data_IF_795524513863
#
_entry.id   IF_795524513863
#
_cell.length_a   1.000
_cell.length_b   1.000
_cell.length_c   1.000
_cell.angle_alpha   90.00
_cell.angle_beta   90.00
_cell.angle_gamma   90.00
#
_symmetry.space_group_name_H-M   'P 1'
#
loop_
_entity.id
_entity.type
_entity.pdbx_description
1 polymer ?
#
# COMPACT_ATOMS: atom_id res chain seq x y z
N UNK A 1 -14.51 -2.16 -12.91
CA UNK A 1 -14.54 -1.13 -11.94
C UNK A 1 -13.99 0.38 -12.04
N UNK A 2 -13.95 1.68 -12.44
CA UNK A 2 -13.17 2.38 -12.40
C UNK A 2 -12.68 3.09 -11.14
N UNK A 3 -11.12 3.16 -10.78
CA UNK A 3 -10.34 3.56 -9.39
C UNK A 3 -11.08 5.19 -9.29
N UNK A 4 -11.87 4.52 -7.85
CA UNK A 4 -12.48 5.96 -7.44
C UNK A 4 -10.96 7.33 -7.07
N UNK A 5 -10.69 8.06 -7.12
CA UNK A 5 -9.93 8.39 -7.06
C UNK A 5 -9.90 9.69 -5.46
N UNK A 6 -8.93 9.21 -4.55
CA UNK A 6 -8.65 10.23 -3.56
C UNK A 6 -9.58 11.15 -3.59
N UNK A 7 -9.74 12.07 -4.15
CA UNK A 7 -10.30 13.37 -4.51
C UNK A 7 -12.03 13.35 -4.40
N UNK A 8 -12.46 12.16 -4.63
CA UNK A 8 -13.79 11.68 -4.31
C UNK A 8 -14.31 11.48 -2.91
N UNK A 9 -15.65 12.33 -2.66
CA UNK A 9 -16.10 13.08 -1.51
C UNK A 9 -16.25 11.41 -0.36
N UNK A 10 -17.15 10.70 -1.49
CA UNK A 10 -17.53 9.69 -0.76
C UNK A 10 -16.07 8.39 -0.05
N UNK A 11 -15.25 8.81 -0.82
CA UNK A 11 -13.89 7.77 -0.20
C UNK A 11 -13.80 8.38 0.89
N UNK A 12 -13.48 10.35 0.52
CA UNK A 12 -13.09 10.84 2.54
C UNK A 12 -13.78 10.54 3.28
N UNK A 13 -15.19 10.58 2.84
CA UNK A 13 -16.30 10.34 4.27
C UNK A 13 -15.92 8.84 4.59
N UNK A 14 -16.02 7.58 3.93
CA UNK A 14 -15.35 6.17 3.79
C UNK A 14 -14.27 6.20 4.91
N UNK A 15 -13.14 7.12 4.77
CA UNK A 15 -11.82 6.89 5.18
C UNK A 15 -12.04 7.55 6.79
N UNK A 16 -12.86 8.66 6.53
CA UNK A 16 -12.77 9.89 8.25
C UNK A 16 -14.09 8.34 8.92
N UNK A 17 -15.18 7.98 8.22
CA UNK A 17 -15.86 7.22 9.79
C UNK A 17 -14.91 6.04 9.90
N UNK A 18 -13.83 5.57 8.99
CA UNK A 18 -13.33 4.53 9.00
C UNK A 18 -12.19 4.91 9.82
N UNK A 19 -11.68 5.54 9.78
CA UNK A 19 -10.20 5.71 10.80
C UNK A 19 -10.52 6.69 12.27
N UNK A 20 -11.74 7.75 11.98
CA UNK A 20 -12.07 8.57 13.13
C UNK A 20 -12.97 8.54 14.43
N UNK A 21 -13.53 7.60 13.87
CA UNK A 21 -15.15 6.82 14.74
C UNK A 21 -15.17 5.78 15.05
N UNK A 22 -15.70 5.36 16.06
CA UNK A 22 -15.72 3.96 16.85
C UNK A 22 -16.71 3.42 16.27
N UNK A 23 -17.48 3.89 15.31
CA UNK A 23 -18.56 3.20 14.65
C UNK A 23 -17.89 1.51 14.05
N UNK A 24 -18.66 0.52 14.00
CA UNK A 24 -18.15 -0.94 13.47
C UNK A 24 -18.31 -0.98 11.86
N UNK A 25 -17.83 -1.87 11.37
CA UNK A 25 -17.69 -1.55 9.92
C UNK A 25 -19.29 -1.93 8.87
N UNK A 26 -19.89 -2.10 9.90
CA UNK A 26 -21.73 -2.82 9.51
C UNK A 26 -22.21 -1.41 9.58
N UNK A 27 -21.94 -1.12 10.86
CA UNK A 27 -22.79 0.37 11.17
C UNK A 27 -22.88 1.71 9.93
N UNK A 28 -21.19 1.80 9.55
CA UNK A 28 -20.51 2.58 8.57
C UNK A 28 -21.05 2.35 7.33
N UNK A 29 -20.75 0.80 6.53
CA UNK A 29 -21.70 0.26 5.31
C UNK A 29 -23.21 0.15 5.68
N UNK A 30 -24.10 0.96 6.26
CA UNK A 30 -24.97 0.70 6.71
C UNK A 30 -25.52 2.34 6.37
N UNK A 31 -24.51 3.35 6.83
CA UNK A 31 -24.62 4.80 6.78
C UNK A 31 -24.99 5.34 5.57
N UNK A 32 -23.81 4.61 4.98
CA UNK A 32 -23.49 5.12 3.36
C UNK A 32 -23.96 4.38 2.32
N UNK A 33 -24.89 3.42 2.74
CA UNK A 33 -25.71 2.61 1.70
C UNK A 33 -25.26 2.27 0.67
N UNK A 34 -23.97 1.30 1.59
CA UNK A 34 -22.41 0.74 1.07
C UNK A 34 -22.67 -1.20 1.21
N UNK A 35 -22.58 -1.96 0.44
CA UNK A 35 -21.94 -3.39 0.88
C UNK A 35 -20.45 -2.96 1.15
N UNK A 36 -20.12 -4.33 2.16
CA UNK A 36 -19.13 -4.25 3.12
C UNK A 36 -17.59 -3.80 2.34
N UNK A 37 -17.80 -5.18 1.41
CA UNK A 37 -17.23 -5.25 0.44
C UNK A 37 -16.59 -3.86 -0.39
N UNK A 38 -17.93 -3.19 -0.81
CA UNK A 38 -17.56 -1.85 -1.65
C UNK A 38 -16.90 -1.30 -0.72
N UNK A 39 -17.39 -1.11 0.49
CA UNK A 39 -16.50 -0.15 1.56
C UNK A 39 -15.09 -0.44 2.03
N UNK A 40 -14.97 -1.37 1.63
CA UNK A 40 -13.35 -1.83 2.11
C UNK A 40 -12.77 -1.76 0.78
N UNK A 41 -13.41 -1.82 -0.32
CA UNK A 41 -12.97 -0.98 -1.55
C UNK A 41 -12.19 0.60 -1.63
N UNK A 42 -13.26 1.29 -0.63
CA UNK A 42 -12.91 2.44 -0.17
C UNK A 42 -11.53 2.84 0.73
N UNK A 43 -11.90 2.21 1.66
CA UNK A 43 -11.03 2.56 2.73
C UNK A 43 -9.37 2.27 2.32
N UNK A 44 -8.25 3.66 2.59
CA UNK A 44 -7.34 3.95 2.08
C UNK A 44 -6.30 3.48 3.74
N UNK A 45 -5.39 2.97 3.53
CA UNK A 45 -4.39 2.91 4.47
C UNK A 45 -3.90 4.06 5.10
N UNK A 46 -3.20 4.06 6.64
CA UNK A 46 -3.47 5.87 7.26
C UNK A 46 -1.62 5.08 7.60
N UNK A 47 -0.68 6.63 7.06
CA UNK A 47 0.27 6.75 7.63
C UNK A 47 0.55 6.09 9.12
N UNK A 48 1.83 5.49 9.16
CA UNK A 48 2.11 5.15 10.67
C UNK A 48 3.05 6.13 11.12
N UNK A 49 3.62 7.56 10.36
CA UNK A 49 4.49 8.36 10.64
C UNK A 49 6.10 7.40 11.15
N UNK A 50 6.28 6.92 10.45
CA UNK A 50 7.56 6.35 10.51
C UNK A 50 8.27 5.73 9.33
N UNK A 51 9.79 5.79 9.18
CA UNK A 51 10.14 5.93 7.63
C UNK A 51 10.42 4.14 8.05
N UNK A 52 10.69 2.93 7.07
CA UNK A 52 10.98 2.33 7.31
C UNK A 52 12.53 1.62 7.16
N UNK A 53 12.77 1.07 8.30
CA UNK A 53 14.65 0.80 8.30
C UNK A 53 14.89 0.03 7.21
N UNK A 54 14.59 -0.39 6.14
CA UNK A 54 15.36 -1.32 5.36
C UNK A 54 15.05 -0.35 4.00
N UNK A 55 13.93 0.22 3.38
CA UNK A 55 14.00 1.70 2.71
C UNK A 55 13.27 2.46 2.67
N UNK A 56 13.17 3.01 3.76
CA UNK A 56 12.97 4.63 4.23
C UNK A 56 11.65 5.14 3.31
N UNK A 57 10.78 4.34 2.83
CA UNK A 57 9.60 4.51 2.93
C UNK A 57 8.49 4.88 3.99
N UNK A 58 7.74 5.78 3.59
CA UNK A 58 6.79 5.83 4.94
C UNK A 58 5.82 4.40 5.47
N UNK A 59 5.92 3.77 6.54
CA UNK A 59 5.22 2.36 6.72
C UNK A 59 3.64 3.23 6.89
N UNK A 60 2.84 2.14 6.43
CA UNK A 60 1.32 2.31 6.56
C UNK A 60 0.77 1.49 7.48
N UNK A 61 -0.59 1.28 8.18
CA UNK A 61 -1.68 1.12 8.51
C UNK A 61 -2.56 0.53 7.90
N UNK A 62 -2.67 -0.89 7.53
CA UNK A 62 -3.88 -1.17 6.42
C UNK A 62 -5.03 -1.39 7.02
N UNK A 63 -5.55 -1.28 8.36
CA UNK A 63 -6.41 -1.69 8.92
C UNK A 63 -6.60 -1.24 10.47
N UNK A 64 -7.91 -1.26 11.11
CA UNK A 64 -7.90 -0.57 12.84
C UNK A 64 -6.96 -1.37 13.47
N UNK A 65 -7.35 -2.96 13.35
CA UNK A 65 -6.29 -3.86 14.34
C UNK A 65 -5.20 -3.66 13.92
N UNK A 66 -4.45 -3.08 12.68
CA UNK A 66 -2.82 -3.28 12.49
C UNK A 66 -2.38 -2.07 13.42
N UNK A 67 -3.48 -0.57 13.65
CA UNK A 67 -3.31 0.19 13.99
C UNK A 67 -2.85 0.04 15.73
N UNK A 68 -3.86 -0.48 15.97
CA UNK A 68 -4.94 -0.32 17.59
C UNK A 68 -3.40 -1.51 17.91
N UNK A 69 -2.99 -2.75 17.19
CA UNK A 69 -2.02 -3.03 17.72
C UNK A 69 -0.23 -3.00 17.37
N UNK A 70 -0.28 -1.57 16.75
CA UNK A 70 0.80 -1.02 16.45
C UNK A 70 1.83 -1.84 15.51
N UNK A 71 1.46 -2.45 14.39
CA UNK A 71 1.79 -3.49 13.56
C UNK A 71 1.74 -2.24 12.49
N UNK A 72 2.54 -1.42 12.14
CA UNK A 72 2.40 -0.93 10.67
C UNK A 72 3.75 -1.82 9.74
N UNK A 73 3.04 -2.02 8.02
CA UNK A 73 3.71 -2.53 6.97
C UNK A 73 4.49 -1.47 6.62
N UNK A 74 5.06 -1.89 6.07
CA UNK A 74 5.77 -1.16 4.13
C UNK A 74 5.64 -1.51 3.06
N UNK A 75 4.97 -0.55 2.00
CA UNK A 75 4.22 -1.66 1.01
C UNK A 75 5.34 -1.70 -0.13
N UNK A 76 6.25 -0.93 0.51
CA UNK A 76 7.58 -0.84 -0.55
C UNK A 76 8.17 -2.33 -0.85
N UNK A 77 8.65 -2.87 0.71
CA UNK A 77 9.65 -4.27 0.77
C UNK A 77 8.87 -5.29 1.64
N UNK A 78 7.44 -5.25 1.93
CA UNK A 78 6.67 -6.40 2.44
C UNK A 78 7.27 -6.20 4.20
N UNK A 79 8.35 -5.03 4.88
CA UNK A 79 8.37 -5.08 6.44
C UNK A 79 7.17 -5.04 6.86
N UNK A 80 7.00 -5.14 8.14
CA UNK A 80 6.21 -5.24 9.15
C UNK A 80 6.90 -6.03 10.28
N UNK A 81 6.74 -4.72 11.56
CA UNK A 81 7.16 -4.88 12.82
C UNK A 81 6.36 -4.09 13.61
N UNK A 82 6.45 -4.09 15.10
CA UNK A 82 6.06 -3.96 16.06
C UNK A 82 6.80 -2.36 16.25
N UNK A 83 5.41 -1.04 16.25
CA UNK A 83 6.11 0.18 16.17
C UNK A 83 6.95 0.37 17.13
N UNK A 84 6.88 0.13 18.11
CA UNK A 84 7.94 0.56 19.01
C UNK A 84 9.64 0.06 19.21
N UNK A 85 9.49 -1.33 18.10
CA UNK A 85 11.02 -2.51 17.79
C UNK A 85 11.08 -1.62 16.36
N UNK A 86 10.57 -0.44 15.43
CA UNK A 86 10.75 0.02 14.56
C UNK A 86 11.53 1.27 15.07
N UNK A 87 11.01 1.99 15.88
CA UNK A 87 11.41 3.72 16.91
C UNK A 87 12.70 3.17 17.44
N UNK A 88 13.21 2.59 18.14
CA UNK A 88 14.14 1.83 18.76
C UNK A 88 15.21 1.56 17.38
N UNK A 89 14.73 0.62 16.36
CA UNK A 89 15.93 0.26 15.65
C UNK A 89 16.23 2.00 14.61
N UNK A 90 15.45 3.09 14.32
CA UNK A 90 15.98 4.44 14.02
C UNK A 90 16.69 4.72 14.68
N UNK A 91 16.16 5.14 16.40
CA UNK A 91 17.04 5.66 16.99
C UNK A 91 18.51 5.11 17.45
N UNK A 92 18.88 3.90 17.11
CA UNK A 92 19.66 2.79 17.61
C UNK A 92 21.28 3.51 16.03
N UNK A 93 20.66 3.66 15.40
CA UNK A 93 20.89 4.11 14.32
C UNK A 93 21.80 5.89 14.19
N UNK A 94 21.06 6.58 15.03
CA UNK A 94 21.80 8.22 15.17
C UNK A 94 22.45 8.33 16.27
N UNK A 95 22.83 7.09 17.31
CA UNK A 95 23.85 7.46 17.91
C UNK A 95 25.60 7.12 17.81
N UNK A 96 25.74 7.20 16.63
CA UNK A 96 27.00 6.69 16.23
C UNK A 96 27.72 8.36 15.77
N UNK A 97 27.11 9.14 16.05
CA UNK A 97 27.38 10.61 15.36
C UNK A 97 28.01 11.24 16.36
N UNK A 98 29.32 11.27 16.65
CA UNK A 98 29.64 12.56 17.71
C UNK A 98 29.83 13.84 17.18
N UNK A 99 29.11 15.09 17.52
CA UNK A 99 29.25 16.57 17.96
C UNK A 99 29.36 17.40 16.53
N UNK A 100 28.22 18.29 16.22
CA UNK A 100 27.83 19.24 15.37
C UNK A 100 27.07 19.91 15.84
N UNK A 101 26.75 21.02 16.26
CA UNK A 101 25.60 22.06 16.66
C UNK A 101 24.80 22.10 15.66
N UNK A 102 23.22 22.39 16.25
CA UNK A 102 21.94 22.66 15.58
C UNK A 102 22.07 23.44 14.77
N UNK A 103 21.00 22.62 13.51
CA UNK A 103 20.50 23.36 12.44
C UNK A 103 19.42 22.57 12.32
N UNK A 104 17.98 22.67 12.76
CA UNK A 104 16.65 21.60 11.93
C UNK A 104 16.44 22.40 10.76
N UNK A 105 17.08 22.18 9.80
CA UNK A 105 16.43 22.69 8.33
C UNK A 105 15.05 21.81 8.16
N UNK A 106 14.29 22.24 8.24
CA UNK A 106 12.93 21.76 7.23
C UNK A 106 13.30 21.34 6.16
N UNK A 107 13.62 20.21 5.73
CA UNK A 107 13.74 19.37 4.91
C UNK A 107 12.67 20.10 3.73
N UNK A 108 12.93 20.10 2.27
CA UNK A 108 12.05 20.66 1.46
C UNK A 108 11.08 19.26 1.87
N UNK A 109 9.65 19.86 1.21
CA UNK A 109 8.41 18.46 1.74
C UNK A 109 8.42 17.57 0.28
N UNK A 110 9.01 16.52 0.19
CA UNK A 110 8.68 15.56 -1.26
C UNK A 110 7.97 15.47 -1.33
N UNK A 111 7.27 15.91 -2.50
CA UNK A 111 6.18 15.46 -2.80
C UNK A 111 5.91 14.20 -2.78
N UNK A 112 5.03 13.18 -1.94
CA UNK A 112 4.62 11.78 -1.82
C UNK A 112 4.60 11.41 -3.40
N UNK A 113 5.21 11.21 -4.57
CA UNK A 113 5.23 10.30 -5.24
C UNK A 113 4.62 9.18 -4.89
N UNK A 114 3.51 8.78 -4.82
CA UNK A 114 2.62 7.73 -5.00
C UNK A 114 2.81 6.84 -6.20
N UNK A 115 3.70 5.56 -5.67
CA UNK A 115 4.00 4.60 -6.97
C UNK A 115 2.58 4.15 -7.64
N UNK A 116 2.20 4.68 -8.92
CA UNK A 116 1.31 3.94 -10.15
C UNK A 116 1.55 2.48 -9.85
N UNK A 117 0.25 1.73 -9.87
CA UNK A 117 0.65 0.54 -10.17
C UNK A 117 1.42 -0.21 -11.58
N UNK A 118 2.04 -1.22 -10.90
CA UNK A 118 2.90 -2.34 -12.57
C UNK A 118 1.39 -2.30 -13.62
N UNK A 119 1.30 -1.65 -14.06
CA UNK A 119 0.53 -2.36 -15.10
C UNK A 119 0.53 -1.70 -16.34
N UNK A 120 1.33 -2.36 -17.40
CA UNK A 120 1.55 -2.24 -18.83
C UNK A 120 3.13 -2.77 -19.25
N UNK A 121 3.80 -3.99 -19.54
CA UNK A 121 4.51 -4.71 -19.63
C UNK A 121 3.68 -5.87 -20.49
N UNK A 122 3.47 -6.25 -21.61
CA UNK A 122 3.82 -5.73 -23.23
C UNK A 122 2.70 -6.84 -24.39
N UNK A 123 1.83 -5.86 -25.02
CA UNK A 123 1.29 -6.54 -25.98
C UNK A 123 2.31 -6.38 -27.28
N UNK A 124 2.66 -7.40 -28.12
CA UNK A 124 3.03 -7.34 -29.47
C UNK A 124 4.61 -8.06 -29.42
N UNK A 125 4.41 -9.14 -30.31
CA UNK A 125 5.50 -9.45 -31.45
C UNK A 125 4.68 -10.59 -31.71
N UNK A 126 4.06 -10.48 -33.70
CA UNK A 126 3.87 -11.14 -34.37
C UNK A 126 4.82 -12.92 -34.70
N UNK A 127 3.85 -13.74 -35.00
CA UNK A 127 4.02 -14.81 -36.14
C UNK A 127 5.43 -14.24 -37.06
N UNK A 128 5.81 -15.48 -37.25
CA UNK A 128 6.07 -16.06 -38.55
C UNK A 128 6.77 -17.21 -38.44
N UNK A 129 6.70 -18.26 -38.60
CA UNK A 129 6.51 -19.03 -40.12
C UNK A 129 5.89 -20.66 -39.93
N UNK A 130 5.72 -21.03 -40.91
CA UNK A 130 4.46 -22.27 -41.67
C UNK A 130 5.88 -23.35 -41.80
N UNK A 131 5.25 -24.33 -40.86
CA UNK A 131 5.58 -25.65 -41.99
C UNK A 131 6.69 -26.54 -41.59
N UNK A 132 6.28 -27.78 -40.73
CA UNK A 132 6.59 -29.05 -41.06
C UNK A 132 5.30 -30.08 -40.92
N UNK A 133 4.61 -30.14 -41.58
CA UNK A 133 4.57 -31.75 -42.61
C UNK A 133 4.22 -32.81 -41.97
N UNK A 134 3.44 -33.07 -41.70
CA UNK A 134 2.21 -34.20 -41.92
C UNK A 134 3.25 -35.68 -42.02
N UNK A 135 3.10 -36.11 -40.59
CA UNK A 135 3.39 -37.65 -40.67
C UNK A 135 2.54 -38.02 -39.87
N UNK A 136 2.19 -39.37 -39.82
CA UNK A 136 1.63 -40.42 -38.80
C UNK A 136 0.46 -40.21 -38.48
N UNK A 137 -0.85 -39.92 -38.71
CA UNK A 137 -2.05 -40.20 -38.62
C UNK A 137 -1.77 -41.66 -37.94
N UNK A 138 -2.89 -42.15 -37.73
CA UNK A 138 -3.06 -43.48 -36.88
C UNK A 138 -2.77 -45.12 -37.10
N UNK A 139 -3.53 -45.67 -36.51
CA UNK A 139 -4.63 -45.92 -35.78
C UNK A 139 -4.37 -46.78 -34.50
N UNK A 140 -5.53 -46.77 -34.13
CA UNK A 140 -6.80 -47.58 -33.39
C UNK A 140 -6.63 -48.85 -33.23
N UNK A 141 -6.34 -49.37 -31.91
CA UNK A 141 -7.78 -49.70 -31.51
C UNK A 141 -7.52 -50.29 -29.79
#
# INVERSE_FOLDING_TARGET
MKPLKQHDPRVQRANALYWESQQSVNQIADEMDLSKGMLYGLIQPIGAGLPCPHCSFEMEYANRTARERGFPKCLSCDFEQDKDKVGSKLQGADTTGRHGELLVTPGPAVPYRRPRDPLLVGVGLLLVAAGIWLFRGLPRR
#
